data_IF_527580457185
#
_entry.id   IF_527580457185
#
_cell.length_a   1.000
_cell.length_b   1.000
_cell.length_c   1.000
_cell.angle_alpha   90.00
_cell.angle_beta   90.00
_cell.angle_gamma   90.00
#
_symmetry.space_group_name_H-M   'P 1'
#
loop_
_entity.id
_entity.type
_entity.pdbx_description
1 polymer ?
#
# COMPACT_ATOMS: atom_id res chain seq x y z
N UNK A 1 -12.36 15.65 36.65
CA UNK A 1 -13.33 15.80 35.61
C UNK A 1 -13.34 17.35 34.48
N UNK A 2 -13.01 16.87 33.36
CA UNK A 2 -13.60 15.94 32.29
C UNK A 2 -12.61 15.37 31.43
N UNK A 3 -12.38 14.28 30.91
CA UNK A 3 -11.24 13.60 29.85
C UNK A 3 -11.88 13.49 28.94
N UNK A 4 -11.57 14.42 27.77
CA UNK A 4 -11.76 14.15 26.54
C UNK A 4 -11.27 13.12 25.70
N UNK A 5 -12.59 12.06 25.70
CA UNK A 5 -12.34 10.98 25.00
C UNK A 5 -12.43 11.45 23.11
N UNK A 6 -10.79 11.41 23.14
CA UNK A 6 -10.31 11.39 21.72
C UNK A 6 -11.48 10.20 20.64
N UNK A 7 -12.18 10.20 20.20
CA UNK A 7 -13.28 9.47 19.40
C UNK A 7 -12.06 8.28 18.72
N UNK A 8 -12.25 7.07 18.67
CA UNK A 8 -11.76 6.37 18.13
C UNK A 8 -12.68 6.31 16.73
N UNK A 9 -11.98 7.16 15.58
CA UNK A 9 -11.95 6.84 14.25
C UNK A 9 -12.21 5.48 13.93
N UNK A 10 -13.49 5.65 12.78
CA UNK A 10 -14.29 4.22 13.00
C UNK A 10 -13.69 3.55 11.14
N UNK A 11 -12.94 2.82 11.07
CA UNK A 11 -12.44 2.51 10.09
C UNK A 11 -13.67 2.38 8.86
N UNK A 12 -13.29 2.88 7.65
CA UNK A 12 -14.10 2.32 6.64
C UNK A 12 -13.39 2.74 5.29
N UNK A 13 -13.61 0.75 4.78
CA UNK A 13 -12.94 1.12 2.97
C UNK A 13 -14.00 1.81 2.81
N UNK A 14 -14.05 2.36 1.81
CA UNK A 14 -14.91 3.12 0.54
C UNK A 14 -14.51 3.03 -0.96
N UNK A 15 -15.12 2.79 -1.70
CA UNK A 15 -15.19 2.02 -2.97
C UNK A 15 -15.62 3.27 -3.87
N UNK A 16 -14.89 4.03 -4.21
CA UNK A 16 -15.59 5.18 -5.70
C UNK A 16 -15.67 4.45 -7.21
N UNK A 17 -16.71 4.89 -7.74
CA UNK A 17 -16.65 4.45 -9.24
C UNK A 17 -16.20 5.89 -9.74
N UNK A 18 -15.46 5.76 -11.18
CA UNK A 18 -15.26 6.84 -11.91
C UNK A 18 -16.11 6.97 -13.24
N UNK A 19 -16.53 8.16 -13.20
CA UNK A 19 -17.78 8.06 -14.46
C UNK A 19 -17.15 8.55 -15.55
N UNK A 20 -17.94 8.25 -16.84
CA UNK A 20 -17.62 8.14 -18.27
C UNK A 20 -16.81 9.55 -18.91
N UNK A 21 -17.51 10.36 -18.54
CA UNK A 21 -17.32 11.77 -18.64
C UNK A 21 -15.83 12.90 -17.89
N UNK A 22 -15.93 12.08 -17.06
CA UNK A 22 -13.98 12.83 -16.74
C UNK A 22 -12.83 12.37 -17.46
N UNK A 23 -13.22 12.32 -19.29
CA UNK A 23 -12.40 12.41 -19.75
C UNK A 23 -12.43 13.35 -20.79
N UNK A 24 -11.55 13.96 -20.23
CA UNK A 24 -10.97 15.44 -20.68
C UNK A 24 -10.05 15.58 -21.98
N UNK A 25 -10.53 16.02 -23.79
CA UNK A 25 -9.73 16.68 -24.50
C UNK A 25 -8.71 16.03 -25.35
N UNK A 26 -8.54 15.15 -26.33
CA UNK A 26 -7.76 14.25 -26.99
C UNK A 26 -6.98 15.17 -28.29
N UNK A 27 -5.59 15.91 -27.08
CA UNK A 27 -5.12 16.17 -28.68
C UNK A 27 -4.11 15.27 -29.25
N UNK A 28 -4.03 15.28 -30.64
CA UNK A 28 -3.48 14.39 -31.28
C UNK A 28 -2.28 13.75 -31.41
N UNK A 29 -1.76 12.88 -31.56
CA UNK A 29 -0.51 12.34 -32.20
C UNK A 29 0.80 12.02 -30.78
N UNK A 30 0.70 11.01 -29.92
CA UNK A 30 1.00 10.04 -28.88
C UNK A 30 0.93 9.02 -28.89
N UNK A 31 2.03 7.89 -28.87
CA UNK A 31 1.49 6.40 -28.26
C UNK A 31 1.31 6.59 -26.76
N UNK A 32 0.14 6.13 -26.23
CA UNK A 32 -0.12 5.72 -24.81
C UNK A 32 0.78 6.15 -23.96
N UNK A 33 -0.02 7.50 -22.98
CA UNK A 33 0.37 8.06 -21.43
C UNK A 33 -2.13 7.90 -20.89
N UNK A 34 -1.96 7.90 -20.07
CA UNK A 34 -3.02 8.06 -18.94
C UNK A 34 -4.03 8.39 -19.42
N UNK A 35 -5.03 7.86 -18.20
CA UNK A 35 -5.88 9.71 -17.46
C UNK A 35 -6.90 9.38 -16.87
N UNK A 36 -6.96 9.02 -15.19
CA UNK A 36 -7.84 9.29 -14.48
C UNK A 36 -7.41 9.47 -13.04
N UNK A 37 -5.84 9.77 -12.96
CA UNK A 37 -5.20 9.86 -11.71
C UNK A 37 -5.00 11.38 -11.57
N UNK A 38 -4.54 12.13 -12.39
CA UNK A 38 -4.69 13.65 -12.59
C UNK A 38 -5.68 14.27 -11.54
N UNK A 39 -6.84 13.59 -12.23
CA UNK A 39 -8.43 14.24 -11.32
C UNK A 39 -8.51 14.01 -10.31
N UNK A 40 -8.39 12.43 -10.24
CA UNK A 40 -8.21 12.16 -8.30
C UNK A 40 -7.54 12.68 -7.65
N UNK A 41 -6.25 12.81 -8.17
CA UNK A 41 -5.13 13.99 -7.14
C UNK A 41 -5.66 15.48 -7.01
N UNK A 42 -6.41 15.89 -8.27
CA UNK A 42 -6.72 17.63 -8.27
C UNK A 42 -7.67 17.47 -7.42
N UNK A 43 -8.94 16.14 -7.41
CA UNK A 43 -9.94 16.93 -6.59
C UNK A 43 -9.52 16.69 -5.02
N UNK A 44 -8.22 15.94 -4.66
CA UNK A 44 -8.04 15.79 -3.31
C UNK A 44 -7.00 17.18 -2.63
N UNK A 45 -6.03 17.67 -3.79
CA UNK A 45 -5.03 18.86 -4.09
C UNK A 45 -6.25 20.24 -4.39
N UNK A 46 -7.32 20.13 -4.59
CA UNK A 46 -8.30 21.26 -4.53
C UNK A 46 -8.21 22.13 -3.18
N UNK A 47 -8.14 21.22 -2.54
CA UNK A 47 -8.49 21.65 -0.97
C UNK A 47 -6.75 22.08 0.04
N UNK A 48 -5.91 21.70 -0.41
CA UNK A 48 -4.71 21.94 -0.18
C UNK A 48 -3.68 21.88 -1.03
N UNK A 49 -2.53 23.55 -1.58
CA UNK A 49 -2.33 23.60 -2.25
C UNK A 49 -0.92 23.57 -2.16
N UNK A 50 -0.70 23.61 -3.41
CA UNK A 50 0.53 22.84 -3.84
C UNK A 50 2.34 23.20 -3.07
N UNK A 51 3.44 22.61 -3.18
CA UNK A 51 4.60 22.77 -3.57
C UNK A 51 5.45 21.50 -3.03
N UNK A 52 6.45 20.91 -3.84
CA UNK A 52 7.60 20.09 -4.17
C UNK A 52 8.66 19.54 -2.74
N UNK A 53 9.08 18.55 -2.54
CA UNK A 53 10.71 17.83 -2.59
C UNK A 53 10.91 17.35 -3.10
N UNK A 54 12.12 17.53 -3.90
CA UNK A 54 13.07 16.31 -4.69
C UNK A 54 14.59 15.85 -4.07
N UNK A 55 14.37 16.34 -2.82
CA UNK A 55 15.72 16.10 -2.14
C UNK A 55 16.04 15.12 -1.42
N UNK A 56 15.02 13.81 -1.13
CA UNK A 56 15.16 12.92 -0.14
C UNK A 56 16.54 11.61 -0.92
N UNK A 57 15.91 10.93 -2.13
CA UNK A 57 16.34 10.08 -2.42
C UNK A 57 17.79 10.25 -3.39
N UNK A 58 18.77 11.20 -3.10
CA UNK A 58 20.09 11.10 -2.83
C UNK A 58 20.74 11.01 -2.03
N UNK A 59 20.19 10.34 -0.89
CA UNK A 59 21.44 9.37 0.17
C UNK A 59 21.47 7.88 0.80
N UNK A 60 20.86 7.30 0.02
CA UNK A 60 20.75 5.31 0.24
C UNK A 60 21.31 4.56 -1.09
N UNK A 61 22.41 4.92 -1.53
CA UNK A 61 22.99 4.16 -2.68
C UNK A 61 24.03 3.30 -2.34
N UNK A 62 24.13 1.74 -1.62
CA UNK A 62 24.75 0.80 -1.74
C UNK A 62 24.84 -0.28 -1.27
N UNK A 63 24.49 -1.51 -1.55
CA UNK A 63 24.78 -2.59 -2.79
C UNK A 63 23.71 -3.39 -3.02
N UNK A 64 24.16 -3.91 -4.28
CA UNK A 64 23.50 -5.21 -5.22
C UNK A 64 22.47 -5.24 -5.90
N UNK A 65 22.31 -5.15 -7.33
CA UNK A 65 21.46 -5.99 -8.26
C UNK A 65 20.07 -5.89 -8.31
N UNK A 66 19.65 -4.81 -8.68
CA UNK A 66 18.92 -4.02 -9.91
C UNK A 66 18.89 -2.60 -10.11
N UNK A 67 18.30 -1.98 -11.21
CA UNK A 67 19.06 -0.91 -12.01
C UNK A 67 18.75 0.39 -10.65
N UNK A 68 19.12 1.63 -11.30
CA UNK A 68 19.21 2.26 -10.21
C UNK A 68 18.27 3.61 -9.96
N UNK A 69 17.26 2.54 -10.25
CA UNK A 69 16.07 3.21 -9.47
C UNK A 69 14.94 3.15 -8.23
N UNK A 70 14.89 4.13 -7.38
CA UNK A 70 14.33 3.89 -6.29
C UNK A 70 13.07 2.89 -6.30
N UNK A 71 13.19 1.80 -5.63
CA UNK A 71 11.40 0.48 -5.29
C UNK A 71 10.82 1.78 -4.74
N UNK A 72 10.63 2.73 -4.47
CA UNK A 72 9.63 3.53 -3.89
C UNK A 72 9.55 4.96 -4.40
N UNK A 73 8.15 5.61 -4.85
CA UNK A 73 8.59 6.86 -5.10
C UNK A 73 7.99 7.32 -4.34
N UNK A 74 8.21 8.85 -3.93
CA UNK A 74 7.71 9.50 -3.05
C UNK A 74 7.51 11.29 -3.44
N UNK A 75 6.19 11.55 -3.46
CA UNK A 75 5.97 12.99 -4.19
C UNK A 75 4.98 13.61 -2.57
N UNK A 76 5.27 14.87 -2.40
CA UNK A 76 4.83 15.59 -1.41
C UNK A 76 3.36 15.73 -2.72
N UNK A 77 2.39 16.17 -1.81
CA UNK A 77 1.42 17.46 -2.06
C UNK A 77 0.88 17.70 -0.94
N UNK A 78 1.53 19.31 -1.28
CA UNK A 78 0.55 19.99 0.22
C UNK A 78 1.48 19.39 1.29
N UNK A 79 0.44 19.01 2.49
CA UNK A 79 1.23 18.12 3.54
C UNK A 79 0.83 16.77 3.37
N UNK A 80 0.86 16.17 2.34
CA UNK A 80 0.54 14.76 2.42
C UNK A 80 1.57 14.45 1.19
N UNK A 81 2.33 13.45 2.35
CA UNK A 81 3.18 12.31 1.85
C UNK A 81 2.41 11.13 0.79
N UNK A 82 2.66 11.14 -0.38
CA UNK A 82 2.32 9.80 -1.70
C UNK A 82 3.48 9.24 -2.32
N UNK A 83 3.48 7.77 -1.22
CA UNK A 83 4.22 7.02 -1.16
C UNK A 83 3.44 5.91 -2.33
N UNK A 84 4.45 5.63 -3.46
CA UNK A 84 4.35 4.47 -4.30
C UNK A 84 5.44 3.34 -4.32
N UNK A 85 4.65 1.89 -3.96
CA UNK A 85 5.55 1.65 -4.36
C UNK A 85 5.87 0.96 -5.79
N UNK A 86 6.91 1.07 -6.18
CA UNK A 86 7.36 1.07 -7.56
C UNK A 86 8.57 -0.14 -7.65
N UNK A 87 8.12 -1.46 -7.87
CA UNK A 87 8.81 -2.73 -7.78
C UNK A 87 7.97 -3.80 -9.08
N UNK A 88 8.43 -3.09 -10.00
CA UNK A 88 7.63 -3.70 -11.20
C UNK A 88 8.35 -5.19 -11.22
N UNK A 89 7.22 -5.93 -12.12
CA UNK A 89 5.82 -5.73 -12.32
C UNK A 89 4.38 -5.80 -11.93
N UNK A 90 4.76 -6.16 -10.67
CA UNK A 90 3.78 -6.53 -9.57
C UNK A 90 3.80 -5.94 -7.93
N UNK A 91 4.84 -4.98 -7.91
CA UNK A 91 5.23 -4.45 -6.67
C UNK A 91 5.24 -5.61 -5.67
N UNK A 92 6.15 -6.49 -5.81
CA UNK A 92 6.29 -7.92 -4.81
C UNK A 92 7.32 -7.24 -3.64
N UNK A 93 6.65 -7.46 -2.86
CA UNK A 93 7.45 -7.70 -1.42
C UNK A 93 8.53 -7.93 -0.81
N UNK A 94 9.72 -8.10 -1.88
CA UNK A 94 10.81 -8.78 -1.56
C UNK A 94 11.71 -8.03 -0.64
N UNK A 95 13.06 -8.54 -0.06
CA UNK A 95 13.65 -7.43 1.20
C UNK A 95 13.99 -6.36 0.92
N UNK A 96 14.53 -6.01 -0.42
CA UNK A 96 14.69 -4.46 -0.24
C UNK A 96 13.62 -3.41 -0.60
N UNK A 97 12.43 -4.24 -1.10
CA UNK A 97 11.17 -3.13 -1.36
C UNK A 97 11.07 -2.81 0.31
N UNK A 98 10.76 -3.71 1.28
CA UNK A 98 10.20 -4.21 2.53
C UNK A 98 11.43 -2.90 3.31
N UNK A 99 13.26 -3.02 3.13
CA UNK A 99 13.42 -2.26 3.71
C UNK A 99 13.09 -0.98 3.26
N UNK A 100 12.92 -0.41 1.98
CA UNK A 100 12.36 0.50 1.98
C UNK A 100 11.45 1.15 2.28
N UNK A 101 10.66 0.34 2.37
CA UNK A 101 9.15 0.69 3.05
C UNK A 101 9.80 1.38 4.03
N UNK A 102 10.16 0.54 4.94
CA UNK A 102 10.83 1.25 6.33
C UNK A 102 11.87 2.77 7.05
N UNK A 103 12.42 2.48 5.88
CA UNK A 103 13.19 3.90 5.39
C UNK A 103 12.23 5.33 5.16
N UNK A 104 11.57 4.57 4.15
CA UNK A 104 10.44 5.78 3.66
C UNK A 104 9.73 6.40 4.49
N UNK A 105 8.81 5.34 5.14
CA UNK A 105 7.99 6.06 6.46
C UNK A 105 8.80 5.87 7.76
N UNK A 106 9.90 6.11 7.81
CA UNK A 106 10.59 7.06 9.44
C UNK A 106 11.22 8.20 8.52
N UNK A 107 11.92 8.23 7.30
CA UNK A 107 12.06 9.71 6.60
C UNK A 107 10.85 10.55 6.35
N UNK A 108 9.56 10.02 6.58
CA UNK A 108 8.44 10.91 6.17
C UNK A 108 7.95 11.32 8.08
N UNK A 109 8.38 10.53 8.69
CA UNK A 109 7.85 10.83 10.00
C UNK A 109 8.83 12.09 10.07
N UNK A 110 10.09 12.27 9.98
CA UNK A 110 10.82 13.21 10.00
C UNK A 110 10.44 15.21 9.81
N UNK A 111 9.63 14.55 8.48
CA UNK A 111 8.98 15.97 7.53
C UNK A 111 7.69 16.34 8.66
N UNK A 112 7.49 17.37 7.92
CA UNK A 112 6.13 17.98 8.08
C UNK A 112 4.70 17.74 7.71
N UNK A 113 5.12 16.26 7.21
CA UNK A 113 3.38 15.77 6.46
C UNK A 113 2.89 15.44 7.71
N UNK A 114 1.50 15.76 7.34
CA UNK A 114 0.51 15.10 8.20
C UNK A 114 -0.48 13.97 7.88
N UNK A 115 -0.32 13.68 6.92
CA UNK A 115 -1.03 12.37 6.78
C UNK A 115 -0.06 11.76 5.35
N UNK A 116 -0.54 10.34 5.19
CA UNK A 116 0.63 9.35 4.03
C UNK A 116 -0.69 8.92 3.25
N UNK A 117 -0.62 8.98 2.32
CA UNK A 117 -0.98 7.84 1.28
C UNK A 117 0.07 6.85 0.54
N UNK A 118 -0.52 5.83 0.45
CA UNK A 118 0.09 4.86 0.13
C UNK A 118 -0.54 4.15 -0.93
N UNK A 119 0.45 3.59 -2.01
CA UNK A 119 -0.24 3.24 -3.46
C UNK A 119 0.87 2.54 -3.83
N UNK A 120 0.20 1.32 -4.88
CA UNK A 120 1.01 1.08 -5.93
C UNK A 120 1.52 1.90 -7.52
N UNK A 121 2.52 1.74 -8.15
CA UNK A 121 2.75 1.58 -9.96
C UNK A 121 2.11 0.44 -10.34
N UNK A 122 1.69 1.00 -11.44
CA UNK A 122 1.29 0.27 -12.77
C UNK A 122 0.07 -1.15 -12.44
N UNK A 123 0.02 -1.70 -12.93
CA UNK A 123 -1.44 -2.44 -12.65
C UNK A 123 -1.80 -3.01 -11.22
N UNK A 124 -1.30 -3.20 -10.28
CA UNK A 124 -0.98 -3.71 -9.13
C UNK A 124 -0.92 -2.75 -7.96
N UNK A 125 -1.29 -3.01 -6.75
CA UNK A 125 -0.74 -2.39 -5.41
C UNK A 125 0.29 -3.21 -5.24
N UNK A 126 0.39 -4.07 -4.87
CA UNK A 126 1.23 -5.39 -4.43
C UNK A 126 0.69 -6.97 -4.43
N UNK A 127 1.97 -7.67 -5.11
CA UNK A 127 1.24 -9.13 -4.97
C UNK A 127 1.45 -9.90 -3.80
N UNK A 128 2.36 -9.04 -2.55
CA UNK A 128 3.00 -9.72 -1.59
C UNK A 128 4.19 -10.24 -1.55
N UNK A 129 4.97 -10.87 -0.51
CA UNK A 129 6.15 -11.72 -0.54
C UNK A 129 6.36 -12.31 -2.06
N UNK A 130 7.61 -11.99 -2.46
CA UNK A 130 8.71 -12.44 -3.58
C UNK A 130 8.82 -14.30 -3.22
N UNK A 131 7.34 -14.95 -3.04
CA UNK A 131 7.49 -16.51 -2.93
C UNK A 131 9.07 -17.14 -3.62
N UNK A 132 9.02 -16.50 -5.02
CA UNK A 132 10.13 -17.03 -5.99
C UNK A 132 11.76 -16.82 -5.45
N UNK A 133 11.99 -16.05 -4.58
CA UNK A 133 13.19 -15.21 -3.93
C UNK A 133 12.98 -16.07 -3.01
N UNK A 134 12.20 -16.17 -2.06
CA UNK A 134 12.10 -17.02 -0.16
C UNK A 134 12.05 -18.23 -0.67
N UNK A 135 12.08 -18.95 -1.68
CA UNK A 135 11.98 -20.72 -2.25
C UNK A 135 13.73 -20.83 -3.02
N UNK A 136 14.06 -19.77 -3.28
CA UNK A 136 15.39 -19.89 -4.26
C UNK A 136 16.94 -19.59 -3.69
N UNK A 137 16.77 -18.48 -2.88
CA UNK A 137 17.79 -17.55 -2.35
C UNK A 137 18.14 -18.25 -1.20
N UNK A 138 17.99 -19.32 -0.59
CA UNK A 138 18.17 -20.27 0.64
C UNK A 138 17.65 -19.79 2.13
N UNK A 139 17.84 -20.44 3.36
CA UNK A 139 17.33 -19.81 4.59
C UNK A 139 18.12 -18.55 5.14
N UNK A 140 19.15 -18.06 4.81
CA UNK A 140 19.64 -16.48 5.37
C UNK A 140 18.45 -15.93 4.67
N UNK A 141 18.51 -15.86 2.98
CA UNK A 141 17.48 -14.41 2.61
C UNK A 141 16.02 -14.74 3.36
N UNK A 142 15.78 -15.73 3.63
CA UNK A 142 14.18 -16.27 3.98
C UNK A 142 13.92 -15.58 5.56
N UNK A 143 15.15 -15.78 6.51
CA UNK A 143 15.38 -14.91 7.96
C UNK A 143 15.30 -13.42 7.70
N UNK A 144 16.32 -13.10 6.67
CA UNK A 144 16.26 -11.56 6.57
C UNK A 144 15.07 -10.74 5.72
N UNK A 145 14.58 -11.42 5.25
CA UNK A 145 13.39 -11.33 4.30
C UNK A 145 12.16 -11.11 5.41
N UNK A 146 11.75 -12.17 6.38
CA UNK A 146 11.63 -12.33 7.75
C UNK A 146 11.20 -11.46 8.70
N UNK A 147 12.78 -10.76 8.72
CA UNK A 147 12.82 -9.72 9.68
C UNK A 147 12.15 -8.62 9.13
N UNK A 148 13.07 -8.00 8.07
CA UNK A 148 12.02 -7.10 7.36
C UNK A 148 10.95 -6.94 7.02
N UNK A 149 9.67 -7.78 6.60
CA UNK A 149 8.51 -8.21 6.54
C UNK A 149 8.15 -8.00 8.31
N UNK A 150 8.79 -8.00 9.38
CA UNK A 150 7.93 -7.92 10.23
C UNK A 150 8.27 -5.83 10.75
N UNK A 151 9.15 -5.88 10.59
CA UNK A 151 9.37 -4.32 10.58
C UNK A 151 9.04 -3.64 9.47
N UNK A 152 8.57 -3.64 8.44
CA UNK A 152 8.11 -2.78 7.60
C UNK A 152 6.31 -2.75 8.08
N UNK A 153 5.57 -4.02 8.23
CA UNK A 153 4.35 -4.06 8.75
C UNK A 153 4.23 -3.38 10.40
N UNK A 154 5.05 -3.85 11.04
CA UNK A 154 4.98 -3.46 12.70
C UNK A 154 5.37 -1.48 12.29
N UNK A 155 5.97 -0.72 11.31
CA UNK A 155 6.47 0.10 11.33
C UNK A 155 4.92 0.98 10.55
N UNK A 156 4.52 0.29 9.71
CA UNK A 156 3.30 0.86 9.07
C UNK A 156 2.34 1.19 9.76
N UNK A 157 2.16 -0.01 10.94
CA UNK A 157 0.64 0.12 11.45
C UNK A 157 0.92 0.52 12.69
N UNK A 158 2.27 0.78 13.35
CA UNK A 158 2.08 1.87 14.10
C UNK A 158 2.71 3.15 14.11
N UNK A 159 2.08 3.31 12.54
CA UNK A 159 2.99 4.51 12.28
C UNK A 159 2.16 6.00 13.02
N UNK A 160 2.93 7.09 13.44
CA UNK A 160 2.01 7.91 14.23
C UNK A 160 1.12 9.55 13.45
N UNK A 161 1.05 9.01 12.21
CA UNK A 161 0.37 9.97 11.01
C UNK A 161 -0.42 9.27 10.09
N UNK A 162 -1.95 9.57 10.05
CA UNK A 162 -2.42 9.13 9.27
C UNK A 162 -2.87 8.53 8.02
N UNK A 163 -2.71 7.08 7.55
CA UNK A 163 -2.13 6.47 6.35
C UNK A 163 -3.57 5.92 5.62
N UNK A 164 -3.51 6.33 4.50
CA UNK A 164 -4.84 6.31 3.50
C UNK A 164 -4.53 5.08 2.68
N UNK A 165 -4.37 3.89 2.44
CA UNK A 165 -4.42 2.42 1.67
C UNK A 165 -5.03 3.18 0.04
N UNK A 166 -4.47 3.72 -0.95
CA UNK A 166 -5.16 3.72 -2.23
C UNK A 166 -4.77 2.78 -2.90
N UNK A 167 -5.44 1.71 -3.02
CA UNK A 167 -5.82 0.32 -3.38
C UNK A 167 -5.92 0.28 -5.06
N UNK A 168 -4.60 0.93 -6.43
CA UNK A 168 -4.91 0.70 -7.52
C UNK A 168 -5.22 -0.29 -8.72
N UNK A 169 -4.99 -1.49 -7.72
CA UNK A 169 -4.42 -3.07 -8.44
C UNK A 169 -4.94 -4.22 -7.41
N UNK A 170 -4.35 -5.20 -8.23
CA UNK A 170 -4.36 -6.33 -7.04
C UNK A 170 -3.42 -6.06 -5.98
N UNK A 171 -4.31 -6.56 -4.50
CA UNK A 171 -3.43 -6.07 -3.38
C UNK A 171 -3.75 -7.77 -2.37
N UNK A 172 -2.57 -8.57 -2.98
CA UNK A 172 -2.66 -10.45 -2.49
C UNK A 172 -1.70 -10.35 -1.49
N UNK A 173 -2.13 -11.12 -0.37
CA UNK A 173 -1.32 -11.41 0.69
C UNK A 173 -0.88 -10.41 1.52
N UNK A 174 0.97 -10.35 1.40
CA UNK A 174 1.39 -9.42 2.24
C UNK A 174 1.15 -7.71 1.82
N UNK A 175 0.53 -7.82 0.26
CA UNK A 175 -0.41 -6.46 -0.03
C UNK A 175 -1.58 -6.04 0.26
N UNK A 176 -2.05 -7.32 0.44
CA UNK A 176 -3.50 -6.98 1.37
C UNK A 176 -3.42 -6.76 2.65
N UNK A 177 -2.20 -7.04 3.66
CA UNK A 177 -1.73 -6.84 4.87
C UNK A 177 -1.35 -5.12 4.96
N UNK A 178 -1.15 -4.79 4.07
CA UNK A 178 -0.56 -3.09 3.74
C UNK A 178 -2.10 -2.86 3.85
N UNK A 179 -2.84 -2.84 3.04
CA UNK A 179 -4.25 -2.24 2.79
C UNK A 179 -4.89 -2.37 4.28
N UNK A 180 -4.81 -3.62 5.58
CA UNK A 180 -5.32 -3.77 6.08
C UNK A 180 -4.65 -2.92 7.55
N UNK A 181 -2.78 -2.81 7.72
CA UNK A 181 -2.38 -2.29 8.43
C UNK A 181 -2.80 -0.03 8.36
N UNK A 182 -3.37 0.23 7.17
CA UNK A 182 -3.97 1.25 7.27
C UNK A 182 -5.17 1.73 7.77
N UNK A 183 -4.97 2.76 8.44
CA UNK A 183 -6.10 3.80 8.93
C UNK A 183 -7.55 3.50 8.34
N UNK A 184 -6.98 4.01 6.93
CA UNK A 184 -8.37 4.19 5.54
C UNK A 184 -7.82 3.19 4.39
N UNK A 185 -8.92 3.23 4.04
CA UNK A 185 -8.61 2.07 2.61
C UNK A 185 -9.45 2.75 1.49
N UNK A 186 -8.70 2.67 0.32
CA UNK A 186 -10.14 3.48 -0.40
C UNK A 186 -8.98 2.46 -1.70
N UNK A 187 -10.63 1.87 -2.87
CA UNK A 187 -10.11 0.84 -3.76
C UNK A 187 -10.49 1.22 -4.84
N UNK A 188 -10.20 1.48 -6.29
CA UNK A 188 -10.66 1.69 -7.16
C UNK A 188 -11.61 0.97 -7.74
N UNK A 189 -12.45 0.91 -8.32
CA UNK A 189 -13.53 0.18 -8.86
C UNK A 189 -13.04 -0.59 -9.73
N UNK A 190 -12.81 -1.91 -10.55
CA UNK A 190 -12.44 -2.90 -11.67
C UNK A 190 -12.15 -4.30 -10.87
N UNK A 191 -11.52 -4.96 -12.16
CA UNK A 191 -11.22 -6.38 -12.15
C UNK A 191 -9.95 -6.80 -11.35
N UNK A 192 -9.47 -6.22 -10.14
CA UNK A 192 -8.85 -6.53 -9.32
C UNK A 192 -9.22 -7.60 -7.83
N UNK A 193 -8.27 -8.21 -7.46
CA UNK A 193 -8.36 -8.67 -6.46
C UNK A 193 -7.51 -8.23 -4.95
N UNK A 194 -8.89 -8.39 -4.04
CA UNK A 194 -8.37 -7.73 -2.71
C UNK A 194 -8.26 -9.05 -1.93
N UNK A 195 -7.20 -9.73 -0.85
CA UNK A 195 -7.57 -10.96 0.15
C UNK A 195 -5.94 -11.25 0.43
N UNK A 196 -5.58 -11.92 1.21
CA UNK A 196 -5.38 -13.32 1.76
C UNK A 196 -5.03 -14.36 0.91
N UNK A 197 -3.98 -14.96 0.44
CA UNK A 197 -3.75 -16.26 -0.29
C UNK A 197 -2.87 -17.09 0.36
N UNK A 198 -1.98 -16.69 1.29
CA UNK A 198 -1.10 -17.58 1.87
C UNK A 198 -1.30 -18.85 2.57
N UNK A 199 -2.80 -19.18 3.02
CA UNK A 199 -2.99 -20.49 3.73
C UNK A 199 -3.17 -21.19 2.31
N UNK A 200 -3.67 -20.86 1.19
CA UNK A 200 -4.05 -21.31 -0.23
C UNK A 200 -2.49 -22.33 -0.43
N UNK A 201 -1.41 -21.71 -0.47
CA UNK A 201 -0.56 -21.92 -1.05
C UNK A 201 0.60 -22.08 -0.29
N UNK A 202 -0.05 -23.06 1.09
CA UNK A 202 0.17 -23.67 2.06
C UNK A 202 1.72 -22.85 3.15
N UNK A 203 1.67 -20.92 3.03
CA UNK A 203 2.22 -20.59 3.59
C UNK A 203 1.70 -19.79 5.08
N UNK A 204 2.52 -20.18 6.11
CA UNK A 204 1.89 -19.91 8.00
C UNK A 204 1.70 -18.22 7.28
N UNK A 205 0.62 -18.16 7.98
CA UNK A 205 0.32 -16.98 8.31
C UNK A 205 0.71 -16.56 10.10
N UNK A 206 1.84 -15.40 10.20
CA UNK A 206 2.27 -14.98 11.21
C UNK A 206 1.74 -14.20 12.04
N UNK A 207 1.78 -14.39 13.31
CA UNK A 207 0.87 -14.03 14.54
C UNK A 207 0.54 -12.06 14.36
N UNK A 208 1.81 -11.47 13.64
CA UNK A 208 1.66 -10.23 13.62
C UNK A 208 0.60 -9.57 12.25
N UNK A 209 0.89 -10.77 11.66
CA UNK A 209 -0.24 -10.56 9.84
C UNK A 209 -1.54 -10.59 10.55
N UNK A 210 -1.40 -11.65 11.02
CA UNK A 210 -2.56 -12.31 11.47
C UNK A 210 -3.87 -11.27 12.11
N UNK A 211 -3.47 -10.45 13.73
CA UNK A 211 -4.11 -8.92 14.26
C UNK A 211 -4.16 -7.72 13.51
N UNK A 212 -3.31 -7.89 12.68
CA UNK A 212 -3.09 -6.65 11.59
C UNK A 212 -4.48 -7.19 10.56
N UNK A 213 -4.39 -8.14 10.38
CA UNK A 213 -6.01 -8.47 9.19
C UNK A 213 -6.95 -9.11 10.18
N UNK A 214 -6.99 -8.93 11.57
CA UNK A 214 -8.19 -8.62 12.42
C UNK A 214 -8.31 -7.61 12.54
N UNK A 215 -7.65 -6.51 12.69
CA UNK A 215 -7.88 -4.92 12.88
C UNK A 215 -8.69 -4.20 11.23
N UNK A 216 -7.88 -5.06 10.61
CA UNK A 216 -8.61 -4.39 9.22
C UNK A 216 -9.98 -5.07 8.76
N UNK A 217 -10.14 -6.13 9.27
CA UNK A 217 -11.06 -7.19 8.48
C UNK A 217 -12.32 -6.54 9.94
N UNK A 218 -13.70 -6.57 9.27
CA UNK A 218 -15.05 -6.89 10.68
C UNK A 218 -14.58 -8.15 11.04
N UNK A 219 -14.77 -7.98 12.12
CA UNK A 219 -14.90 -9.19 12.98
C UNK A 219 -15.66 -10.77 12.86
N UNK A 220 -16.49 -10.24 12.06
CA UNK A 220 -17.89 -11.35 11.36
C UNK A 220 -17.38 -11.87 10.17
N UNK A 221 -16.32 -11.57 9.53
CA UNK A 221 -15.73 -11.65 8.04
C UNK A 221 -14.36 -12.37 8.69
N UNK A 222 -13.79 -12.08 9.61
CA UNK A 222 -12.37 -12.58 9.66
C UNK A 222 -11.67 -13.74 9.53
N UNK A 223 -12.81 -15.01 10.30
CA UNK A 223 -12.30 -16.51 9.48
C UNK A 223 -12.66 -16.68 8.28
N UNK A 224 -13.70 -16.44 7.77
CA UNK A 224 -13.90 -16.26 6.24
C UNK A 224 -12.92 -15.84 5.00
N UNK A 225 -12.28 -14.91 5.90
CA UNK A 225 -11.11 -14.03 4.44
C UNK A 225 -10.17 -14.44 5.16
N UNK A 226 -9.59 -14.99 6.46
CA UNK A 226 -8.64 -15.26 6.33
C UNK A 226 -7.96 -16.47 6.25
N UNK A 227 -8.93 -17.63 6.91
CA UNK A 227 -8.90 -19.00 6.90
C UNK A 227 -9.19 -19.90 5.55
N UNK A 228 -10.31 -18.95 4.85
CA UNK A 228 -10.12 -19.57 3.39
C UNK A 228 -9.38 -19.13 2.42
N UNK A 229 -8.37 -18.59 2.33
CA UNK A 229 -7.70 -18.00 1.36
C UNK A 229 -7.98 -17.17 0.30
N UNK A 230 -9.50 -16.84 0.73
CA UNK A 230 -9.95 -16.19 -0.70
C UNK A 230 -9.42 -14.69 -1.20
N UNK A 231 -9.60 -14.42 -2.26
CA UNK A 231 -9.59 -12.66 -2.85
C UNK A 231 -10.62 -12.42 -3.44
N UNK A 232 -11.37 -11.70 -3.11
CA UNK A 232 -12.40 -10.41 -3.38
C UNK A 232 -12.19 -9.77 -4.46
N UNK A 233 -13.26 -9.10 -5.09
CA UNK A 233 -13.43 -8.31 -6.15
C UNK A 233 -13.73 -6.95 -4.84
N UNK A 234 -13.28 -5.57 -5.41
CA UNK A 234 -13.47 -4.42 -4.83
C UNK A 234 -14.16 -4.86 -4.00
N UNK A 235 -16.06 -4.30 -4.23
CA UNK A 235 -17.02 -4.80 -3.78
C UNK A 235 -17.30 -5.50 -2.68
N UNK A 236 -17.02 -6.96 -3.07
CA UNK A 236 -16.67 -8.10 -2.19
C UNK A 236 -15.65 -7.59 -0.58
N UNK A 237 -14.75 -6.92 -1.00
CA UNK A 237 -14.12 -6.74 -0.35
C UNK A 237 -15.00 -5.40 1.25
N UNK A 238 -15.14 -4.75 -0.28
CA UNK A 238 -16.15 -3.41 1.12
C UNK A 238 -16.45 -3.99 1.91
N UNK A 239 -17.57 -5.00 1.68
CA UNK A 239 -18.77 -6.18 2.54
C UNK A 239 -17.72 -6.96 3.53
N UNK A 240 -16.87 -7.18 3.34
CA UNK A 240 -16.02 -7.32 4.55
C UNK A 240 -15.15 -6.66 5.64
N UNK A 241 -14.69 -5.56 4.64
CA UNK A 241 -13.66 -4.79 5.99
C UNK A 241 -12.86 -3.66 5.09
#
# INVERSE_FOLDING_TARGET
>A
MTEERRGALRVRLVVLELEPDDRVARERGGKGFDHGLPVLCARLADRVGHQVLESATKRLGSEAGRGEHALIDVETRDSIAVVRLNAPPVNALDREVLLEITATLRAIEATDARAVVLTGSGSAFSAGADLFRVLNEGDEYLRTSLAALTEAFGTLFQFPLPVVAAVNGHAIAGGAVLVCASDHRISAAGNHKIGFAELRVGVPFPAWALEIARWGTRPANFQEVVYFGRSYDPEAALARG
#
